data_IF_832909216704
#
_entry.id   IF_832909216704
#
_cell.length_a   1.000
_cell.length_b   1.000
_cell.length_c   1.000
_cell.angle_alpha   90.00
_cell.angle_beta   90.00
_cell.angle_gamma   90.00
#
_symmetry.space_group_name_H-M   'P 1'
#
loop_
_entity.id
_entity.type
_entity.pdbx_description
1 polymer ?
#
# COMPACT_ATOMS: atom_id res chain seq x y z
N UNK A 1 -24.35 -15.12 31.92
CA UNK A 1 -23.54 -14.18 31.66
C UNK A 1 -23.71 -13.24 30.56
N UNK A 2 -23.71 -12.17 30.22
CA UNK A 2 -24.06 -11.48 28.85
C UNK A 2 -22.55 -11.39 27.96
N UNK A 3 -22.79 -11.84 26.90
CA UNK A 3 -22.07 -11.98 25.84
C UNK A 3 -21.63 -10.35 25.23
N UNK A 4 -20.56 -9.75 25.25
CA UNK A 4 -20.06 -8.66 24.68
C UNK A 4 -19.91 -9.05 23.37
N UNK A 5 -20.87 -7.84 22.45
CA UNK A 5 -20.60 -8.04 20.96
C UNK A 5 -19.47 -6.94 20.94
N UNK A 6 -18.28 -7.87 20.36
CA UNK A 6 -17.35 -6.87 19.44
C UNK A 6 -18.19 -5.99 18.28
N UNK A 7 -18.49 -5.00 18.33
CA UNK A 7 -18.75 -4.18 17.04
C UNK A 7 -17.75 -3.82 16.31
N UNK A 8 -17.58 -4.19 15.02
CA UNK A 8 -15.99 -3.93 14.18
C UNK A 8 -16.03 -2.28 14.38
N UNK A 9 -15.31 -1.81 15.35
CA UNK A 9 -14.17 -0.82 15.18
C UNK A 9 -14.91 -0.01 14.07
N UNK A 10 -15.59 1.08 13.71
CA UNK A 10 -16.18 2.13 12.35
C UNK A 10 -14.77 2.70 11.84
N UNK A 11 -13.93 2.17 11.00
CA UNK A 11 -12.84 2.81 10.45
C UNK A 11 -13.35 3.85 10.24
N UNK A 12 -12.58 5.39 10.34
CA UNK A 12 -12.94 5.92 9.92
C UNK A 12 -11.92 6.22 8.93
N UNK A 13 -12.15 7.28 7.87
CA UNK A 13 -11.22 7.58 6.75
C UNK A 13 -10.11 8.23 7.48
N UNK A 14 -9.29 8.05 7.30
CA UNK A 14 -7.86 8.97 7.45
C UNK A 14 -6.64 8.82 6.65
N UNK A 15 -5.81 9.64 6.69
CA UNK A 15 -4.27 10.15 5.47
C UNK A 15 -3.76 8.79 6.18
N UNK A 16 -3.33 8.04 5.37
CA UNK A 16 -2.18 7.46 5.07
C UNK A 16 -0.95 7.64 4.92
N UNK A 17 0.22 7.59 4.71
CA UNK A 17 1.28 8.61 4.62
C UNK A 17 1.69 8.12 3.36
N UNK A 18 1.35 6.78 3.07
CA UNK A 18 1.52 6.00 1.96
C UNK A 18 0.66 6.91 0.59
N UNK A 19 0.05 7.97 0.63
CA UNK A 19 -0.53 8.70 0.09
C UNK A 19 0.23 9.51 -0.18
N UNK A 20 1.39 9.77 0.20
CA UNK A 20 2.51 10.97 -0.35
C UNK A 20 3.78 10.47 -1.09
N UNK A 21 4.02 8.72 -1.02
CA UNK A 21 5.14 8.08 -1.48
C UNK A 21 4.54 7.47 -3.06
N UNK A 22 3.61 7.40 -2.87
CA UNK A 22 3.19 7.00 -4.00
C UNK A 22 2.07 7.94 -5.03
N UNK A 23 2.67 7.89 -6.51
CA UNK A 23 2.30 8.65 -7.58
C UNK A 23 0.90 8.01 -8.27
N UNK A 24 0.21 6.74 -7.78
CA UNK A 24 -1.04 6.60 -8.09
C UNK A 24 -1.75 7.38 -7.61
N UNK A 25 -1.89 7.95 -6.06
CA UNK A 25 -2.74 8.44 -5.15
C UNK A 25 -3.57 9.80 -5.88
N UNK A 26 -2.73 10.43 -6.43
CA UNK A 26 -3.46 11.58 -7.16
C UNK A 26 -3.81 10.89 -8.35
N UNK A 27 -4.17 10.61 -9.25
CA UNK A 27 -4.82 9.91 -10.54
C UNK A 27 -6.09 9.16 -10.05
N UNK A 28 -6.00 8.18 -8.65
CA UNK A 28 -7.35 7.97 -8.01
C UNK A 28 -8.00 8.86 -7.55
N UNK A 29 -7.54 9.58 -6.84
CA UNK A 29 -8.35 11.30 -6.39
C UNK A 29 -9.02 11.42 -7.26
N UNK A 30 -8.30 12.23 -8.64
CA UNK A 30 -8.97 12.97 -9.75
C UNK A 30 -9.91 12.36 -10.48
N UNK A 31 -9.45 10.92 -10.58
CA UNK A 31 -10.98 9.91 -11.34
C UNK A 31 -11.77 9.99 -10.78
N UNK A 32 -11.68 9.58 -9.56
CA UNK A 32 -13.26 9.24 -8.60
C UNK A 32 -13.68 10.53 -8.47
N UNK A 33 -13.28 11.60 -8.32
CA UNK A 33 -13.71 13.00 -8.20
C UNK A 33 -14.65 13.48 -9.42
N UNK A 34 -13.90 13.26 -10.32
CA UNK A 34 -14.73 13.33 -11.75
C UNK A 34 -15.98 12.65 -11.96
N UNK A 35 -15.48 11.34 -11.71
CA UNK A 35 -16.53 10.18 -11.85
C UNK A 35 -18.24 10.44 -11.31
N UNK A 36 -17.96 10.89 -10.05
CA UNK A 36 -18.58 10.96 -9.26
C UNK A 36 -19.85 12.17 -9.55
N UNK A 37 -19.32 12.76 -10.72
CA UNK A 37 -20.80 14.13 -10.95
C UNK A 37 -21.19 14.16 -12.46
N UNK A 38 -22.81 13.50 -12.25
CA UNK A 38 -23.34 13.13 -13.67
C UNK A 38 -23.94 14.42 -13.78
N UNK A 39 -24.18 15.01 -14.88
CA UNK A 39 -25.07 16.44 -14.98
C UNK A 39 -26.10 16.21 -14.14
N UNK A 40 -26.89 15.38 -13.79
CA UNK A 40 -28.22 15.47 -13.34
C UNK A 40 -28.48 14.73 -11.71
N UNK A 41 -27.11 13.96 -11.22
CA UNK A 41 -27.13 13.55 -9.98
C UNK A 41 -26.92 14.61 -8.71
N UNK A 42 -27.54 14.19 -7.42
CA UNK A 42 -27.99 15.22 -6.04
C UNK A 42 -27.18 14.27 -5.53
N UNK A 43 -25.44 14.42 -6.09
CA UNK A 43 -24.57 13.49 -5.45
C UNK A 43 -23.79 14.58 -4.59
N UNK A 44 -24.00 14.47 -3.18
CA UNK A 44 -23.31 15.44 -2.64
C UNK A 44 -21.72 15.21 -2.00
N UNK A 45 -21.40 16.09 -1.95
CA UNK A 45 -19.97 16.25 -1.40
C UNK A 45 -19.32 15.47 -0.31
N UNK A 46 -20.68 14.83 0.58
CA UNK A 46 -19.83 13.70 1.28
C UNK A 46 -19.65 12.22 0.45
N UNK A 47 -21.15 12.18 -0.78
CA UNK A 47 -20.63 11.20 -1.57
C UNK A 47 -19.57 10.58 -2.41
N UNK A 48 -19.05 12.03 -2.92
CA UNK A 48 -17.83 12.27 -3.67
C UNK A 48 -16.49 11.39 -2.87
N UNK A 49 -16.28 12.19 -1.48
CA UNK A 49 -15.64 11.89 -0.26
C UNK A 49 -15.74 10.47 0.09
N UNK A 50 -16.82 9.84 0.26
CA UNK A 50 -17.04 8.67 0.57
C UNK A 50 -16.63 7.97 -0.82
N UNK A 51 -16.75 7.93 -1.67
CA UNK A 51 -16.17 7.01 -2.89
C UNK A 51 -14.67 7.11 -3.33
N UNK A 52 -13.93 8.50 -2.87
CA UNK A 52 -13.15 8.56 -2.62
C UNK A 52 -12.08 7.61 -1.71
N UNK A 53 -12.85 7.39 -0.30
CA UNK A 53 -12.30 6.62 0.74
C UNK A 53 -11.99 5.33 0.66
N UNK A 54 -13.20 4.86 -0.03
CA UNK A 54 -13.40 3.38 -0.61
C UNK A 54 -12.33 3.16 -1.59
N UNK A 55 -11.94 3.78 -2.44
CA UNK A 55 -11.03 3.41 -3.45
C UNK A 55 -9.49 3.61 -2.93
N UNK A 56 -9.28 4.59 -2.17
CA UNK A 56 -8.04 4.98 -1.56
C UNK A 56 -7.62 3.59 -0.82
N UNK A 57 -8.85 3.31 0.40
CA UNK A 57 -8.65 2.50 1.49
C UNK A 57 -8.52 0.67 0.74
N UNK A 58 -9.21 0.30 -0.62
CA UNK A 58 -8.67 -1.07 -1.05
C UNK A 58 -7.35 -0.78 -1.96
N UNK A 59 -6.97 0.44 -2.86
CA UNK A 59 -5.81 0.70 -3.31
C UNK A 59 -5.09 0.46 -2.29
N UNK A 60 -4.73 0.88 -0.90
CA UNK A 60 -3.56 0.79 0.27
C UNK A 60 -3.42 -0.30 0.85
N UNK A 61 -5.12 -1.39 0.57
CA UNK A 61 -4.64 -2.63 0.90
C UNK A 61 -3.95 -3.63 -0.08
N UNK A 62 -3.84 -3.41 -1.10
CA UNK A 62 -3.43 -3.98 -2.15
C UNK A 62 -2.30 -3.32 -2.33
N UNK A 63 -1.31 -2.23 -2.12
CA UNK A 63 -0.12 -1.63 -1.94
C UNK A 63 0.42 -2.32 -0.52
N UNK A 64 -0.06 -2.68 0.15
CA UNK A 64 0.84 -3.38 1.28
C UNK A 64 0.50 -4.74 1.15
N UNK A 65 -0.36 -5.19 0.66
CA UNK A 65 -0.25 -6.63 0.01
C UNK A 65 1.15 -6.95 -1.06
N UNK A 66 1.03 -6.07 -2.47
CA UNK A 66 2.00 -6.07 -2.90
C UNK A 66 3.34 -5.99 -2.59
N UNK A 67 3.35 -5.18 -1.44
CA UNK A 67 4.57 -4.65 -0.59
C UNK A 67 5.23 -6.33 -0.25
N UNK A 68 4.24 -6.73 0.65
CA UNK A 68 4.82 -7.89 1.55
C UNK A 68 5.20 -8.73 0.34
N UNK A 69 4.44 -9.11 -0.40
CA UNK A 69 4.85 -9.96 -1.55
C UNK A 69 6.27 -9.71 -2.38
N UNK A 70 6.43 -8.82 -2.39
CA UNK A 70 7.90 -8.66 -3.53
C UNK A 70 8.94 -8.18 -1.99
N UNK A 71 8.91 -8.30 -0.81
CA UNK A 71 9.58 -8.81 0.59
C UNK A 71 9.96 -9.90 0.09
N UNK A 72 8.77 -10.83 0.37
CA UNK A 72 9.48 -12.24 0.27
C UNK A 72 10.15 -12.55 -1.09
N UNK A 73 9.65 -12.31 -2.10
CA UNK A 73 10.40 -13.12 -3.32
C UNK A 73 11.75 -11.90 -3.12
N UNK A 74 12.18 -11.24 -2.68
CA UNK A 74 13.76 -10.36 -2.77
C UNK A 74 14.61 -11.47 -1.73
N UNK A 75 13.67 -11.46 -0.13
CA UNK A 75 14.15 -12.82 0.60
C UNK A 75 14.70 -14.03 0.70
N UNK A 76 13.69 -14.88 -0.19
CA UNK A 76 13.96 -15.44 -0.90
C UNK A 76 14.89 -15.71 -1.98
N UNK A 77 15.22 -14.65 -2.65
CA UNK A 77 16.26 -14.72 -3.65
C UNK A 77 17.29 -13.83 -3.51
N UNK A 78 17.81 -13.52 -2.28
CA UNK A 78 19.03 -13.37 -1.00
C UNK A 78 19.21 -14.89 -0.51
N UNK A 79 18.44 -15.31 -0.08
CA UNK A 79 18.93 -16.64 0.52
C UNK A 79 19.32 -17.84 -0.88
N UNK A 80 18.81 -17.65 -1.96
CA UNK A 80 19.17 -18.69 -3.00
C UNK A 80 20.41 -18.34 -3.27
N UNK A 81 20.93 -16.80 -3.56
CA UNK A 81 22.51 -16.51 -3.59
C UNK A 81 23.43 -16.43 -2.80
N UNK A 82 23.16 -16.60 -1.61
CA UNK A 82 24.10 -16.91 -0.32
C UNK A 82 24.45 -18.31 -0.47
N UNK A 83 23.79 -19.03 -1.37
CA UNK A 83 24.38 -20.52 -1.46
C UNK A 83 25.47 -20.53 -3.27
N UNK A 84 25.54 -19.63 -3.72
CA UNK A 84 26.72 -19.52 -4.47
C UNK A 84 27.83 -18.97 -4.52
N UNK A 85 28.88 -19.14 -5.49
CA UNK A 85 29.99 -18.77 -4.98
C UNK A 85 30.17 -17.44 -5.34
N UNK A 86 30.77 -16.80 -4.11
CA UNK A 86 31.00 -14.64 -3.88
C UNK A 86 31.84 -14.02 -5.55
N UNK A 87 31.51 -14.07 -6.47
CA UNK A 87 31.90 -13.21 -7.23
C UNK A 87 31.84 -11.90 -7.30
N UNK A 88 32.89 -10.79 -7.37
CA UNK A 88 32.24 -9.31 -7.75
C UNK A 88 31.31 -8.76 -8.01
N UNK A 89 30.76 -9.85 -9.53
CA UNK A 89 29.38 -9.18 -10.00
C UNK A 89 27.72 -10.21 -8.78
N UNK A 90 28.25 -10.62 -8.32
CA UNK A 90 27.24 -11.35 -7.19
C UNK A 90 26.99 -9.87 -6.87
N UNK A 91 28.63 -9.48 -5.89
CA UNK A 91 28.10 -8.96 -4.69
C UNK A 91 27.65 -7.41 -4.61
N UNK A 92 27.38 -6.88 -6.28
CA UNK A 92 27.33 -5.77 -6.55
C UNK A 92 25.48 -5.66 -6.52
N UNK A 93 24.98 -7.12 -7.26
CA UNK A 93 23.60 -7.41 -7.16
C UNK A 93 23.35 -7.46 -5.80
N UNK A 94 23.81 -8.13 -4.87
CA UNK A 94 23.41 -8.55 -3.34
C UNK A 94 23.33 -7.06 -2.58
N UNK A 95 24.00 -6.21 -2.73
CA UNK A 95 23.76 -4.75 -2.89
C UNK A 95 22.31 -4.01 -3.06
N UNK A 96 22.18 -3.85 -4.27
CA UNK A 96 20.94 -3.41 -4.98
C UNK A 96 20.19 -3.91 -4.35
N UNK A 97 19.75 -5.55 -3.89
CA UNK A 97 18.56 -6.25 -3.19
C UNK A 97 18.86 -5.58 -2.44
N UNK A 98 19.61 -5.56 -1.03
CA UNK A 98 19.70 -4.69 -0.17
C UNK A 98 19.02 -3.50 0.25
N UNK A 99 19.70 -2.89 -1.18
CA UNK A 99 19.00 -1.26 -0.48
C UNK A 99 17.39 -1.54 -1.10
N UNK A 100 16.88 -2.43 -1.73
CA UNK A 100 15.90 -2.43 -2.58
C UNK A 100 14.42 -3.07 -0.98
N UNK A 101 15.16 -4.18 -0.63
CA UNK A 101 14.77 -4.57 0.49
C UNK A 101 14.53 -3.40 1.79
N UNK A 102 15.37 -2.95 2.12
CA UNK A 102 15.32 -1.76 2.53
C UNK A 102 14.58 -0.63 2.71
N UNK A 103 14.48 -0.15 1.38
CA UNK A 103 13.28 0.81 0.65
C UNK A 103 11.77 0.66 1.25
N UNK A 104 11.32 -1.32 0.95
CA UNK A 104 10.56 -1.63 1.01
C UNK A 104 9.68 -1.76 2.79
N UNK A 105 11.00 -1.92 3.63
CA UNK A 105 10.74 -2.15 5.42
C UNK A 105 10.12 -1.19 5.47
N UNK A 106 10.82 0.17 4.87
CA UNK A 106 10.58 1.03 5.55
C UNK A 106 9.40 2.13 4.86
N UNK A 107 9.05 1.33 4.37
CA UNK A 107 7.77 1.55 3.09
C UNK A 107 6.77 1.09 4.11
N UNK A 108 6.80 -0.26 4.43
CA UNK A 108 5.92 -1.05 5.52
C UNK A 108 5.98 -0.65 6.78
N UNK A 109 7.18 -0.44 7.83
CA UNK A 109 6.46 -0.01 9.01
C UNK A 109 6.12 1.62 8.95
N UNK A 110 6.07 2.83 8.20
CA UNK A 110 5.70 3.59 7.27
C UNK A 110 3.62 3.66 7.63
N UNK A 111 3.59 2.36 6.60
CA UNK A 111 2.32 1.87 6.41
C UNK A 111 1.67 1.34 7.91
N UNK A 112 2.36 0.59 8.56
CA UNK A 112 1.45 -0.08 9.79
C UNK A 112 1.69 0.70 11.02
N UNK A 113 2.17 2.62 11.03
CA UNK A 113 2.52 2.84 12.41
C UNK A 113 1.20 3.52 12.53
#
# INVERSE_FOLDING_TARGET
MPKWEHTPSKKYFHFEVVWLQDDECEPIISRTWRDSGLPHSTTTLEDKISSISSRLATWGRMFGREARERIEILERSLISFNRRPLTEGTKKWELKLKEELTKLITQEEVFWK
#
